data_IF_759913296649
#
_entry.id   IF_759913296649
#
_cell.length_a   1.000
_cell.length_b   1.000
_cell.length_c   1.000
_cell.angle_alpha   90.00
_cell.angle_beta   90.00
_cell.angle_gamma   90.00
#
_symmetry.space_group_name_H-M   'P 1'
#
loop_
_entity.id
_entity.type
_entity.pdbx_description
1 polymer ?
#
# COMPACT_ATOMS: atom_id res chain seq x y z
N UNK A 1 -6.09 -2.37 -49.71
CA UNK A 1 -5.07 -1.48 -49.34
C UNK A 1 -5.37 -1.36 -47.76
N UNK A 2 -5.03 -1.84 -47.02
CA UNK A 2 -5.49 -2.11 -45.23
C UNK A 2 -4.49 -1.13 -45.02
N UNK A 3 -4.81 0.15 -44.12
CA UNK A 3 -4.42 0.66 -43.14
C UNK A 3 -4.77 0.10 -42.11
N UNK A 4 -3.98 -0.60 -41.05
CA UNK A 4 -3.53 -1.29 -39.86
C UNK A 4 -4.34 -0.27 -39.26
N UNK A 5 -5.61 0.20 -38.19
CA UNK A 5 -4.85 0.87 -36.97
C UNK A 5 -4.54 0.53 -35.97
N UNK A 6 -3.32 0.84 -35.74
CA UNK A 6 -2.28 0.28 -34.52
C UNK A 6 -2.93 1.44 -33.52
N UNK A 7 -4.17 0.70 -32.64
CA UNK A 7 -4.52 1.27 -31.55
C UNK A 7 -3.71 1.32 -30.51
N UNK A 8 -3.32 2.52 -30.70
CA UNK A 8 -2.27 3.04 -29.54
C UNK A 8 -2.95 2.77 -28.03
N UNK A 9 -2.20 1.92 -27.45
CA UNK A 9 -2.02 1.74 -26.27
C UNK A 9 -1.58 2.61 -25.57
N UNK A 10 -2.66 3.83 -25.16
CA UNK A 10 -1.98 4.94 -24.50
C UNK A 10 -1.95 3.97 -22.68
N UNK A 11 -0.59 4.28 -21.96
CA UNK A 11 -0.46 3.91 -20.74
C UNK A 11 -1.80 3.76 -20.04
N UNK A 12 -2.35 2.91 -19.35
CA UNK A 12 -3.84 2.30 -19.00
C UNK A 12 -3.49 3.40 -17.11
N UNK A 13 -3.60 4.87 -17.45
CA UNK A 13 -3.50 5.16 -15.70
C UNK A 13 -4.55 4.38 -15.20
N UNK A 14 -3.42 4.00 -13.88
CA UNK A 14 -3.85 3.07 -12.61
C UNK A 14 -5.12 3.74 -12.22
N UNK A 15 -6.58 4.12 -12.93
CA UNK A 15 -7.84 3.99 -12.54
C UNK A 15 -8.32 3.17 -11.13
N UNK A 16 -8.66 4.00 -10.05
CA UNK A 16 -9.86 3.79 -9.41
C UNK A 16 -11.04 3.80 -9.55
N UNK A 17 -11.66 2.45 -9.41
CA UNK A 17 -13.33 2.07 -10.07
C UNK A 17 -14.01 2.07 -8.66
N UNK A 18 -14.77 2.59 -8.10
CA UNK A 18 -15.86 2.49 -7.35
C UNK A 18 -17.21 1.90 -7.82
N UNK A 19 -17.48 1.17 -7.05
CA UNK A 19 -18.91 -0.24 -8.00
C UNK A 19 -19.61 -0.24 -7.22
N UNK A 20 -20.84 -0.10 -6.59
CA UNK A 20 -21.97 -0.54 -5.76
C UNK A 20 -22.38 -2.07 -6.40
N UNK A 21 -22.16 -2.93 -5.44
CA UNK A 21 -22.09 -4.11 -6.31
C UNK A 21 -23.80 -4.64 -5.48
N UNK A 22 -24.34 -4.17 -4.05
CA UNK A 22 -25.69 -4.16 -3.89
C UNK A 22 -26.12 -3.34 -2.75
N UNK A 23 -27.04 -3.38 -2.18
CA UNK A 23 -27.92 -2.29 -1.56
C UNK A 23 -26.75 -1.98 -0.43
N UNK A 24 -25.76 -2.96 0.22
CA UNK A 24 -25.05 -3.13 1.17
C UNK A 24 -23.74 -3.39 0.74
N UNK A 25 -23.02 -3.18 -0.11
CA UNK A 25 -21.71 -3.51 -0.81
C UNK A 25 -21.41 -2.55 -1.63
N UNK A 26 -20.12 -2.32 -1.49
CA UNK A 26 -19.35 -1.02 -2.17
C UNK A 26 -18.22 -1.88 -2.49
N UNK A 27 -17.46 -2.06 -3.79
CA UNK A 27 -16.65 -2.22 -3.76
C UNK A 27 -15.44 -0.94 -4.62
N UNK A 28 -14.46 -1.16 -4.66
CA UNK A 28 -13.10 -0.29 -4.77
C UNK A 28 -12.02 -0.99 -5.19
N UNK A 29 -11.69 -0.55 -6.37
CA UNK A 29 -10.35 -1.83 -7.33
C UNK A 29 -9.63 -0.51 -7.49
N UNK A 30 -7.78 -0.84 -7.62
CA UNK A 30 -7.34 -0.31 -8.38
C UNK A 30 -5.82 -0.92 -8.59
N UNK A 31 -5.26 -1.09 -9.81
CA UNK A 31 -3.76 -1.31 -9.69
C UNK A 31 -2.94 -0.73 -9.48
N UNK A 32 -1.85 -0.88 -8.32
CA UNK A 32 -0.48 -0.22 -8.31
C UNK A 32 0.38 -0.99 -8.80
N UNK A 33 1.86 0.05 -8.79
CA UNK A 33 3.28 -0.18 -9.92
C UNK A 33 3.56 -0.42 -8.51
N UNK A 34 3.53 -1.47 -7.64
CA UNK A 34 4.44 -2.24 -6.93
C UNK A 34 4.15 -3.57 -6.15
N UNK A 35 4.91 -4.37 -5.87
CA UNK A 35 4.57 -5.82 -5.28
C UNK A 35 3.77 -5.48 -4.11
N UNK A 36 2.75 -6.35 -3.89
CA UNK A 36 1.66 -6.90 -3.19
C UNK A 36 2.70 -6.56 -1.25
N UNK A 37 3.82 -7.33 -1.90
CA UNK A 37 4.69 -6.89 0.27
C UNK A 37 4.67 -5.30 0.33
N UNK A 38 5.07 -4.77 -0.60
CA UNK A 38 4.97 -2.73 -0.24
C UNK A 38 3.87 -2.28 -0.63
N UNK A 39 3.07 -2.59 -0.88
CA UNK A 39 1.19 -2.06 -0.69
C UNK A 39 0.89 -2.61 0.52
N UNK A 40 1.25 -3.63 1.21
CA UNK A 40 0.50 -4.39 2.83
C UNK A 40 1.11 -3.62 3.31
N UNK A 41 2.56 -3.32 3.37
CA UNK A 41 3.38 -2.77 4.57
C UNK A 41 2.81 -1.12 4.18
N UNK A 42 2.55 -0.37 3.22
CA UNK A 42 1.91 0.70 3.44
C UNK A 42 0.67 0.80 3.96
N UNK A 43 -0.35 -0.15 4.17
CA UNK A 43 -1.50 -0.67 4.63
C UNK A 43 -1.22 -0.78 6.44
N UNK A 44 -0.49 -1.40 6.49
CA UNK A 44 -0.07 -2.12 7.82
C UNK A 44 0.48 -1.28 8.50
N UNK A 45 1.58 -0.46 8.70
CA UNK A 45 2.67 0.42 9.45
C UNK A 45 2.10 1.75 9.74
N UNK A 46 1.76 2.28 10.48
CA UNK A 46 1.02 3.42 11.05
C UNK A 46 1.65 4.75 10.73
N UNK A 47 3.49 4.75 10.33
CA UNK A 47 4.43 5.73 9.61
C UNK A 47 3.80 5.99 8.60
N UNK A 48 3.50 4.77 7.56
CA UNK A 48 3.26 4.75 5.78
C UNK A 48 2.02 5.23 5.67
N UNK A 49 0.71 4.37 6.52
CA UNK A 49 -0.74 4.42 6.53
C UNK A 49 -0.95 6.12 6.61
N UNK A 50 -0.38 6.61 7.57
CA UNK A 50 -0.87 8.44 8.00
C UNK A 50 -0.37 9.59 6.77
N UNK A 51 0.85 8.98 5.47
CA UNK A 51 1.14 9.38 4.35
C UNK A 51 0.23 9.81 3.28
N UNK A 52 -0.90 8.58 3.01
CA UNK A 52 -1.76 8.78 2.27
C UNK A 52 -3.46 8.46 2.42
N UNK A 53 -3.59 8.36 3.61
CA UNK A 53 -5.04 7.77 3.82
C UNK A 53 -6.28 8.46 3.65
N UNK A 54 -5.44 10.36 4.44
CA UNK A 54 -6.21 11.51 4.26
C UNK A 54 -6.40 11.95 3.00
N UNK A 55 -7.33 12.02 2.36
CA UNK A 55 -7.40 13.42 0.99
C UNK A 55 -7.41 14.86 1.64
N UNK A 56 -6.12 15.27 1.23
CA UNK A 56 -5.37 16.59 1.32
C UNK A 56 -6.74 17.38 0.27
N UNK A 57 -7.53 17.39 -0.25
CA UNK A 57 -8.43 18.13 -0.97
C UNK A 57 -9.58 17.83 0.38
N UNK A 58 -9.89 17.37 1.69
CA UNK A 58 -10.73 17.12 2.28
C UNK A 58 -10.31 18.45 3.83
N UNK A 59 -9.12 18.83 3.29
CA UNK A 59 -8.95 19.97 4.74
C UNK A 59 -9.12 19.45 6.26
N UNK A 60 -8.74 17.77 6.34
CA UNK A 60 -9.00 17.03 7.19
C UNK A 60 -7.41 16.86 8.13
N UNK A 61 -7.26 16.85 9.10
CA UNK A 61 -5.52 16.28 9.88
C UNK A 61 -5.54 14.58 10.49
N UNK A 62 -5.16 13.88 10.40
CA UNK A 62 -4.74 12.77 11.19
C UNK A 62 -4.16 13.29 12.05
N UNK A 63 -4.78 13.46 13.43
CA UNK A 63 -3.98 13.23 14.94
C UNK A 63 -3.57 12.09 15.76
N UNK A 64 -4.08 11.15 15.23
CA UNK A 64 -3.54 9.65 15.74
C UNK A 64 -4.06 8.87 15.05
N UNK A 65 -2.74 7.66 14.80
CA UNK A 65 -2.82 6.56 13.97
C UNK A 65 -2.50 5.27 14.70
N UNK A 66 -3.33 4.58 15.38
CA UNK A 66 -3.09 3.38 16.13
C UNK A 66 -3.38 2.37 15.69
N UNK A 67 -2.43 1.35 15.16
CA UNK A 67 -3.28 0.12 14.54
C UNK A 67 -2.14 -1.16 15.11
N UNK A 68 -3.29 -1.97 15.41
CA UNK A 68 -2.31 -3.50 16.17
C UNK A 68 -2.16 -4.60 15.36
N UNK A 69 -1.54 -4.45 14.07
CA UNK A 69 -2.35 -5.30 12.76
C UNK A 69 -2.11 -6.52 13.06
N UNK A 70 -2.61 -7.40 13.84
CA UNK A 70 -3.02 -8.61 13.94
C UNK A 70 -4.43 -9.20 14.64
N UNK A 71 -4.99 -10.60 14.84
CA UNK A 71 -5.94 -10.71 14.45
C UNK A 71 -6.43 -10.46 15.83
N UNK A 72 -7.48 -9.75 16.13
CA UNK A 72 -7.92 -9.43 17.14
C UNK A 72 -7.57 -8.38 17.83
N UNK A 73 -6.25 -7.92 17.09
CA UNK A 73 -5.93 -6.76 17.73
C UNK A 73 -6.81 -5.55 16.79
N UNK A 74 -6.35 -3.76 17.25
CA UNK A 74 -7.26 -3.05 17.43
C UNK A 74 -7.20 -1.75 16.68
N UNK A 75 -7.52 -1.02 15.88
CA UNK A 75 -7.46 0.09 15.45
C UNK A 75 -8.42 1.46 15.59
N UNK A 76 -7.22 2.17 15.92
CA UNK A 76 -8.16 3.58 16.05
C UNK A 76 -7.43 4.76 15.35
N UNK A 77 -8.28 5.58 14.60
CA UNK A 77 -7.53 7.13 13.70
C UNK A 77 -8.58 7.81 13.87
N UNK A 78 -8.14 9.05 14.91
CA UNK A 78 -8.39 10.53 15.23
C UNK A 78 -8.18 11.31 13.94
N UNK A 79 -9.13 11.92 13.65
CA UNK A 79 -8.98 13.01 12.87
C UNK A 79 -9.55 14.29 13.48
N UNK A 80 -8.97 15.92 12.59
CA UNK A 80 -9.61 16.34 13.04
C UNK A 80 -10.03 17.49 11.68
N UNK A 81 -11.46 17.98 11.33
CA UNK A 81 -11.79 19.25 10.60
C UNK A 81 -12.00 20.33 11.52
N UNK A 82 -11.51 20.96 10.60
CA UNK A 82 -11.89 22.59 11.42
C UNK A 82 -11.78 22.72 13.29
N UNK A 83 -13.13 22.84 13.48
CA UNK A 83 -12.80 22.52 15.66
C UNK A 83 -13.60 21.41 15.61
N UNK A 84 -14.24 20.17 14.99
CA UNK A 84 -14.82 19.07 15.09
C UNK A 84 -13.83 17.93 15.29
N UNK A 85 -14.09 17.09 15.69
CA UNK A 85 -12.92 15.59 16.00
C UNK A 85 -14.28 14.45 15.73
N UNK A 86 -13.24 13.07 15.19
CA UNK A 86 -13.89 12.19 14.81
C UNK A 86 -13.01 11.15 15.18
N UNK A 87 -13.53 9.79 15.77
CA UNK A 87 -12.50 9.24 15.32
C UNK A 87 -13.47 7.62 14.75
N UNK A 88 -12.51 6.20 13.75
CA UNK A 88 -12.65 5.26 12.97
C UNK A 88 -11.80 4.76 13.86
N UNK A 89 -12.46 3.46 14.24
CA UNK A 89 -11.81 2.29 14.95
C UNK A 89 -12.32 1.04 15.09
N UNK A 90 -11.54 0.26 15.02
CA UNK A 90 -12.29 -1.53 14.85
C UNK A 90 -10.97 -2.33 15.03
N UNK A 91 -11.69 -3.94 14.81
CA UNK A 91 -10.81 -4.84 15.16
C UNK A 91 -10.53 -5.85 14.37
N UNK A 92 -9.14 -5.96 14.39
CA UNK A 92 -9.06 -7.01 12.67
C UNK A 92 -9.76 -8.46 13.11
N UNK A 93 -10.10 -8.88 12.16
CA UNK A 93 -10.44 -10.10 12.32
C UNK A 93 -9.46 -11.04 11.57
N UNK A 94 -9.16 -10.83 10.01
CA UNK A 94 -7.92 -11.30 9.33
C UNK A 94 -6.93 -10.66 9.05
N UNK A 95 -5.66 -11.55 8.75
CA UNK A 95 -4.64 -10.69 8.47
C UNK A 95 -3.54 -11.52 7.97
N UNK A 96 -3.71 -11.84 6.66
CA UNK A 96 -3.06 -12.77 5.85
C UNK A 96 -2.15 -11.71 5.34
N UNK A 97 -0.43 -12.04 5.84
CA UNK A 97 0.45 -11.43 5.37
C UNK A 97 0.51 -11.35 3.71
N UNK A 98 0.30 -9.99 2.81
CA UNK A 98 0.56 -9.52 1.25
C UNK A 98 -0.47 -10.03 0.86
N UNK A 99 -1.39 -10.43 0.81
CA UNK A 99 -2.83 -11.08 0.43
C UNK A 99 -3.91 -10.69 1.28
N UNK A 100 -3.91 -10.35 2.30
CA UNK A 100 -5.60 -9.99 2.65
C UNK A 100 -5.35 -9.45 4.58
N UNK A 101 -6.33 -8.71 4.14
CA UNK A 101 -6.58 -8.06 5.59
C UNK A 101 -8.52 -7.90 5.77
N UNK A 102 -8.80 -8.16 6.86
CA UNK A 102 -9.88 -7.86 7.23
C UNK A 102 -10.61 -6.89 8.30
N UNK A 103 -10.42 -6.43 8.50
CA UNK A 103 -11.77 -5.54 10.05
C UNK A 103 -12.95 -4.93 10.15
N UNK A 104 -13.49 -4.85 11.40
CA UNK A 104 -14.41 -4.17 11.47
C UNK A 104 -14.65 -2.61 11.85
N UNK A 105 -15.38 -2.11 11.22
CA UNK A 105 -15.71 -0.53 11.29
C UNK A 105 -16.76 -0.66 12.89
N UNK A 106 -16.61 -0.31 14.51
CA UNK A 106 -17.65 0.06 15.17
C UNK A 106 -17.62 1.36 15.45
N UNK A 107 -17.68 2.00 14.39
CA UNK A 107 -18.61 3.62 15.34
C UNK A 107 -19.66 3.64 15.46
N UNK A 108 -20.30 2.43 15.17
CA UNK A 108 -21.91 2.64 15.17
C UNK A 108 -22.18 1.14 15.61
N UNK A 109 -23.68 0.55 16.39
CA UNK A 109 -23.88 -0.39 17.14
C UNK A 109 -24.08 -1.83 16.13
N UNK A 110 -24.38 -1.53 14.59
CA UNK A 110 -24.34 -2.66 13.75
C UNK A 110 -23.17 -2.73 12.57
N UNK A 111 -21.93 -1.60 13.14
CA UNK A 111 -20.94 -2.11 12.12
C UNK A 111 -20.72 -1.89 10.98
N UNK A 112 -19.68 -1.70 10.00
CA UNK A 112 -19.41 -2.73 8.92
C UNK A 112 -18.11 -3.32 9.34
N UNK A 113 -18.57 -4.17 7.78
CA UNK A 113 -17.08 -4.73 7.40
C UNK A 113 -16.26 -4.59 6.11
N UNK A 114 -14.49 -4.03 6.43
CA UNK A 114 -14.06 -4.16 5.43
C UNK A 114 -12.96 -5.50 5.33
N UNK A 115 -12.96 -5.36 3.67
CA UNK A 115 -12.27 -6.60 3.46
C UNK A 115 -11.56 -6.31 2.24
N UNK A 116 -9.88 -6.43 2.24
CA UNK A 116 -9.02 -5.62 1.59
C UNK A 116 -8.46 -6.98 1.09
N UNK A 117 -7.96 -6.58 -0.52
CA UNK A 117 -7.14 -8.28 -1.51
C UNK A 117 -6.25 -7.49 -1.63
N UNK A 118 -4.93 -7.99 -1.83
CA UNK A 118 -3.84 -7.80 -2.51
C UNK A 118 -3.26 -9.09 -3.54
N UNK A 119 -3.63 -8.96 -4.83
CA UNK A 119 -3.27 -10.00 -5.47
C UNK A 119 -2.18 -9.44 -6.32
N UNK A 120 -0.97 -10.32 -6.37
CA UNK A 120 0.33 -9.73 -7.54
C UNK A 120 0.68 -10.30 -8.77
N UNK A 121 0.35 -9.74 -9.80
CA UNK A 121 0.51 -9.97 -10.88
C UNK A 121 1.51 -8.68 -11.84
N UNK A 122 2.51 -10.15 -12.33
CA UNK A 122 3.25 -9.21 -12.85
C UNK A 122 4.13 -8.00 -12.34
N UNK A 123 4.50 -8.33 -11.24
CA UNK A 123 4.90 -6.93 -10.18
C UNK A 123 4.24 -5.93 -9.82
N UNK A 124 3.02 -5.96 -10.00
CA UNK A 124 2.18 -4.95 -10.03
C UNK A 124 0.92 -5.70 -8.95
N UNK A 125 0.38 -4.49 -8.02
CA UNK A 125 -0.74 -5.12 -7.00
C UNK A 125 -2.31 -5.01 -7.71
N UNK A 126 -2.54 -6.08 -7.84
CA UNK A 126 -4.37 -5.72 -7.99
C UNK A 126 -5.10 -5.56 -6.09
N UNK A 127 -5.31 -4.22 -6.15
CA UNK A 127 -6.40 -4.30 -4.54
C UNK A 127 -7.45 -4.15 -5.27
N UNK A 128 -7.94 -4.98 -4.41
CA UNK A 128 -10.10 -5.01 -4.03
C UNK A 128 -9.81 -4.69 -2.50
N UNK A 129 -11.07 -3.34 -2.12
CA UNK A 129 -11.18 -3.29 -1.12
C UNK A 129 -13.02 -3.55 -1.04
N UNK A 130 -13.64 -4.32 -0.40
CA UNK A 130 -14.82 -4.60 -0.63
C UNK A 130 -15.33 -4.09 1.04
N UNK A 131 -16.53 -3.13 1.21
CA UNK A 131 -17.04 -3.19 2.69
C UNK A 131 -18.99 -3.29 2.27
N UNK A 132 -19.29 -4.35 2.91
CA UNK A 132 -20.04 -4.74 3.49
C UNK A 132 -20.69 -3.96 4.47
N UNK A 133 -21.63 -2.85 4.55
CA UNK A 133 -22.62 -2.75 5.66
C UNK A 133 -24.11 -3.42 6.33
N UNK A 134 -24.28 -3.01 7.48
CA UNK A 134 -25.21 -3.61 8.13
C UNK A 134 -26.67 -3.45 7.12
N UNK A 135 -26.91 -2.92 6.30
CA UNK A 135 -27.96 -2.26 5.68
C UNK A 135 -28.21 -1.44 4.60
N UNK A 136 -29.30 -1.21 3.94
CA UNK A 136 -29.00 -0.42 2.46
C UNK A 136 -28.86 1.36 3.30
N UNK A 137 -29.21 1.27 4.51
CA UNK A 137 -29.57 3.02 5.01
C UNK A 137 -28.13 3.10 5.40
N UNK A 138 -27.19 2.65 5.83
CA UNK A 138 -25.97 2.62 6.49
C UNK A 138 -25.21 2.91 5.29
N UNK A 139 -24.93 1.69 4.21
CA UNK A 139 -23.81 2.24 2.67
C UNK A 139 -24.81 3.98 2.53
N UNK A 140 -26.16 4.36 2.64
CA UNK A 140 -26.81 5.64 1.83
C UNK A 140 -26.29 6.49 3.04
N UNK A 141 -26.27 6.63 3.89
CA UNK A 141 -25.46 7.28 5.09
C UNK A 141 -23.98 7.75 4.84
N UNK A 142 -23.36 6.28 4.69
CA UNK A 142 -21.82 6.44 4.26
C UNK A 142 -21.50 7.50 2.91
N UNK A 143 -22.00 7.52 1.94
CA UNK A 143 -22.51 8.67 1.22
C UNK A 143 -21.90 8.19 -0.10
N UNK A 144 -21.78 9.27 -1.15
CA UNK A 144 -20.65 8.95 -2.71
C UNK A 144 -19.48 9.68 -2.12
N UNK A 145 -19.32 10.64 -0.79
CA UNK A 145 -18.53 11.04 -0.87
C UNK A 145 -17.13 10.41 -0.32
N UNK A 146 -17.30 9.13 0.24
CA UNK A 146 -16.30 8.41 0.58
C UNK A 146 -15.27 7.89 -0.42
N UNK A 147 -16.55 7.38 -1.75
CA UNK A 147 -16.01 6.86 -2.50
C UNK A 147 -15.49 7.74 -3.48
N UNK A 148 -15.73 8.96 -4.02
CA UNK A 148 -14.70 10.56 -4.81
C UNK A 148 -13.75 10.14 -3.83
N UNK A 149 -13.86 10.24 -2.55
CA UNK A 149 -12.40 10.91 -2.01
C UNK A 149 -11.32 9.63 -2.17
N UNK A 150 -11.92 8.26 -2.42
CA UNK A 150 -11.02 7.11 -2.60
C UNK A 150 -10.65 7.29 -3.70
N UNK A 151 -10.39 7.88 -4.89
CA UNK A 151 -9.60 8.50 -6.27
C UNK A 151 -8.17 8.52 -5.50
N UNK A 152 -8.47 9.49 -5.36
CA UNK A 152 -7.39 11.24 -4.40
C UNK A 152 -6.50 9.90 -3.48
N UNK A 153 -7.04 9.77 -1.91
CA UNK A 153 -6.25 8.64 -1.18
C UNK A 153 -5.45 7.62 -2.15
N UNK A 154 -5.72 6.72 -2.88
CA UNK A 154 -5.40 5.90 -3.99
C UNK A 154 -3.85 6.72 -4.66
N UNK A 155 -4.12 7.87 -5.08
CA UNK A 155 -3.36 8.52 -6.00
C UNK A 155 -2.03 9.00 -5.03
N UNK A 156 -2.52 9.22 -3.65
CA UNK A 156 -1.63 9.71 -2.79
C UNK A 156 -0.74 8.40 -2.39
N UNK A 157 -1.46 7.25 -2.15
CA UNK A 157 -0.95 5.63 -1.88
C UNK A 157 -0.14 5.58 -3.32
N UNK A 158 -0.28 5.76 -4.36
CA UNK A 158 0.65 5.82 -5.32
C UNK A 158 1.84 6.38 -5.66
N UNK A 159 1.93 7.91 -5.08
CA UNK A 159 2.94 8.73 -4.69
C UNK A 159 3.81 7.60 -3.77
N UNK A 160 3.51 7.73 -2.69
CA UNK A 160 4.01 6.87 -1.44
C UNK A 160 4.88 5.69 -2.19
N UNK A 161 4.15 4.79 -2.64
CA UNK A 161 4.91 3.65 -3.26
C UNK A 161 6.00 4.02 -4.38
N UNK A 162 5.90 4.83 -5.18
CA UNK A 162 7.37 5.19 -6.21
C UNK A 162 8.11 5.59 -5.20
N UNK A 163 7.74 6.56 -3.68
CA UNK A 163 8.67 7.11 -2.90
C UNK A 163 9.68 5.61 -2.12
N UNK A 164 9.07 4.89 -1.89
CA UNK A 164 9.44 2.96 -1.48
C UNK A 164 10.21 2.30 -2.06
N UNK A 165 9.37 2.30 -3.42
CA UNK A 165 10.55 1.92 -4.54
C UNK A 165 11.60 1.95 -5.04
N UNK A 166 11.61 3.63 -4.99
CA UNK A 166 13.46 4.30 -5.18
C UNK A 166 14.19 4.09 -4.55
N UNK A 167 13.79 3.53 -2.63
CA UNK A 167 14.47 3.80 -1.42
C UNK A 167 14.95 2.10 -1.81
N UNK A 168 14.70 1.37 -1.73
CA UNK A 168 14.56 -0.27 -2.24
C UNK A 168 15.57 -0.32 -3.28
N UNK A 169 15.84 0.33 -4.32
CA UNK A 169 16.36 0.27 -5.39
C UNK A 169 18.17 0.96 -4.58
N UNK A 170 17.80 2.12 -4.00
CA UNK A 170 19.56 2.36 -3.41
C UNK A 170 19.76 1.19 -2.48
N UNK A 171 19.20 0.53 -1.96
CA UNK A 171 19.79 -0.25 -0.45
C UNK A 171 20.20 -1.11 -1.84
N UNK A 172 19.91 -1.89 -2.50
CA UNK A 172 20.12 -2.61 -3.26
C UNK A 172 21.83 -2.81 -4.07
N UNK A 173 21.91 -1.61 -4.43
CA UNK A 173 23.29 -1.02 -5.52
C UNK A 173 24.32 -0.68 -4.33
N UNK A 174 23.60 -0.23 -3.48
CA UNK A 174 24.87 0.13 -2.06
C UNK A 174 25.38 -1.32 -1.77
N UNK A 175 24.36 -2.11 -1.47
CA UNK A 175 24.84 -4.25 -1.08
C UNK A 175 25.74 -4.63 -2.45
N UNK A 176 25.60 -4.19 -3.34
CA UNK A 176 25.83 -4.71 -4.62
C UNK A 176 27.59 -3.98 -4.67
N UNK A 177 27.71 -2.79 -4.35
CA UNK A 177 29.17 -1.92 -4.19
C UNK A 177 29.49 -2.26 -3.53
N UNK A 178 29.49 -3.10 -1.95
CA UNK A 178 29.66 -3.32 -1.08
C UNK A 178 30.27 -4.67 -1.23
N UNK A 179 30.28 -5.51 -1.89
CA UNK A 179 30.29 -7.04 -2.44
C UNK A 179 31.08 -7.08 -3.24
N UNK A 180 31.13 -6.12 -4.43
CA UNK A 180 32.13 -5.81 -5.07
C UNK A 180 33.58 -5.19 -4.59
N UNK A 181 33.53 -4.54 -3.74
CA UNK A 181 34.93 -4.37 -3.35
C UNK A 181 35.56 -5.28 -1.99
N UNK A 182 34.89 -5.93 -1.81
CA UNK A 182 35.37 -6.86 -0.70
C UNK A 182 36.09 -8.04 -1.75
N UNK A 183 35.69 -8.51 -3.14
CA UNK A 183 36.34 -9.48 -3.83
C UNK A 183 37.87 -8.76 -4.79
N UNK A 184 38.20 -7.27 -4.28
CA UNK A 184 38.83 -6.77 -5.30
C UNK A 184 40.17 -6.58 -4.06
N UNK A 185 39.92 -7.16 -3.23
CA UNK A 185 40.94 -7.04 -2.14
C UNK A 185 41.98 -8.05 -1.52
N UNK A 186 41.70 -9.35 -2.52
CA UNK A 186 42.46 -10.42 -1.89
C UNK A 186 43.67 -11.17 -3.19
N UNK A 187 43.95 -10.26 -4.13
CA UNK A 187 44.46 -10.70 -4.89
C UNK A 187 46.00 -9.87 -4.93
N UNK A 188 46.70 -9.88 -3.87
CA UNK A 188 48.02 -9.16 -4.06
C UNK A 188 48.49 -9.76 -2.80
N UNK A 189 49.02 -10.94 -2.30
CA UNK A 189 50.31 -11.22 -1.52
C UNK A 189 50.72 -12.45 -2.23
N UNK A 190 52.06 -12.80 -2.74
CA UNK A 190 52.91 -13.47 -2.73
C UNK A 190 53.05 -14.26 -4.53
N UNK A 191 54.33 -13.12 -4.14
CA UNK A 191 55.62 -13.63 -5.11
C UNK A 191 57.23 -12.78 -4.21
N UNK A 192 57.73 -13.43 -3.41
CA UNK A 192 59.05 -13.46 -2.88
C UNK A 192 59.75 -14.71 -3.34
N UNK A 193 60.45 -14.59 -4.58
CA UNK A 193 61.38 -15.54 -4.55
C UNK A 193 62.61 -15.77 -3.67
N UNK A 194 62.96 -16.55 -3.41
CA UNK A 194 63.95 -16.84 -2.39
C UNK A 194 65.17 -17.80 -3.22
N UNK A 195 66.58 -16.76 -3.60
CA UNK A 195 67.39 -16.97 -4.21
C UNK A 195 68.38 -18.16 -3.46
N UNK A 196 68.61 -19.16 -3.55
CA UNK A 196 69.94 -20.08 -3.42
C UNK A 196 70.96 -19.68 -4.23
N UNK A 197 71.98 -19.30 -3.01
CA UNK A 197 73.70 -19.67 -3.52
C UNK A 197 73.87 -20.48 -2.56
N UNK A 198 74.61 -21.69 -2.99
CA UNK A 198 75.47 -22.77 -2.77
C UNK A 198 77.00 -22.70 -3.01
N UNK A 199 77.48 -23.07 -2.42
CA UNK A 199 79.50 -23.07 -3.16
C UNK A 199 79.62 -23.90 -3.88
#
# INVERSE_FOLDING_TARGET
MDARRESELAPMKNRTTVERKSERELVVTRTFNAPARIVFEAWTKPELFERWWVPKSMGMSLLSCEMDVRVGGRYRLEFAHGDSQSAFFGTYKEVTPHSRLVWTNEESDEGSVTTVTFEEIGGKTLLVMHELYPSKDALDAAGTGAADAMGETFEQLDELLVTLGASVGRSLSRRRDRVGRRCQGIATVGAHQRGLDTP
#
